data_IF_769656030011
#
_entry.id   IF_769656030011
#
_cell.length_a   1.000
_cell.length_b   1.000
_cell.length_c   1.000
_cell.angle_alpha   90.00
_cell.angle_beta   90.00
_cell.angle_gamma   90.00
#
_symmetry.space_group_name_H-M   'P 1'
#
loop_
_entity.id
_entity.type
_entity.pdbx_description
1 polymer ?
2 non-polymer ?
3 non-polymer ?
4 water ?
#
# COMPACT_ATOMS: atom_id res chain seq x y z
N UNK A 1 -20.72 -19.59 -0.36
CA UNK A 1 -21.24 -19.86 1.03
C UNK A 1 -21.27 -21.36 1.35
N UNK A 2 -21.65 -22.16 0.35
CA UNK A 2 -21.51 -23.62 0.36
C UNK A 2 -20.06 -24.10 0.16
N UNK A 3 -19.17 -23.21 -0.30
CA UNK A 3 -17.79 -23.55 -0.55
C UNK A 3 -17.04 -23.69 0.76
N UNK A 4 -16.29 -24.77 0.88
CA UNK A 4 -15.62 -25.07 2.10
C UNK A 4 -14.40 -24.17 2.26
N UNK A 5 -14.00 -24.04 3.51
CA UNK A 5 -12.83 -23.32 3.90
C UNK A 5 -11.59 -24.00 3.27
N UNK A 6 -11.55 -25.33 3.32
CA UNK A 6 -10.47 -26.04 2.70
C UNK A 6 -10.30 -25.67 1.22
N UNK A 7 -11.41 -25.57 0.48
CA UNK A 7 -11.36 -25.23 -0.91
C UNK A 7 -10.86 -23.77 -1.15
N UNK A 8 -11.34 -22.81 -0.35
CA UNK A 8 -10.87 -21.42 -0.45
C UNK A 8 -9.36 -21.33 -0.23
N UNK A 9 -8.89 -22.00 0.82
CA UNK A 9 -7.47 -22.02 1.15
C UNK A 9 -6.65 -22.61 0.01
N UNK A 10 -7.12 -23.72 -0.53
CA UNK A 10 -6.39 -24.38 -1.61
C UNK A 10 -6.34 -23.50 -2.87
N UNK A 11 -7.47 -22.91 -3.24
CA UNK A 11 -7.54 -22.00 -4.39
C UNK A 11 -6.58 -20.82 -4.22
N UNK A 12 -6.62 -20.13 -3.08
CA UNK A 12 -5.76 -18.96 -2.91
C UNK A 12 -4.28 -19.36 -2.87
N UNK A 13 -3.98 -20.47 -2.20
CA UNK A 13 -2.60 -20.98 -2.21
C UNK A 13 -2.14 -21.18 -3.67
N UNK A 14 -3.03 -21.73 -4.51
CA UNK A 14 -2.66 -22.07 -5.88
C UNK A 14 -2.35 -20.83 -6.72
N UNK A 15 -2.97 -19.68 -6.41
CA UNK A 15 -2.65 -18.47 -7.14
C UNK A 15 -1.19 -18.03 -6.93
N UNK A 16 -0.68 -18.15 -5.71
CA UNK A 16 0.72 -17.84 -5.42
C UNK A 16 1.64 -18.92 -6.00
N UNK A 17 1.20 -20.18 -5.91
CA UNK A 17 1.94 -21.30 -6.47
C UNK A 17 2.12 -21.12 -7.97
N UNK A 18 1.06 -20.77 -8.68
CA UNK A 18 1.14 -20.57 -10.12
C UNK A 18 2.05 -19.41 -10.55
N UNK A 19 2.11 -18.35 -9.75
CA UNK A 19 3.00 -17.22 -10.01
C UNK A 19 4.45 -17.61 -9.67
N UNK A 20 4.65 -18.80 -9.15
CA UNK A 20 5.97 -19.29 -8.77
C UNK A 20 6.65 -18.34 -7.82
N UNK A 21 5.91 -17.91 -6.81
CA UNK A 21 6.52 -17.16 -5.74
C UNK A 21 6.01 -17.65 -4.40
N UNK A 22 6.32 -16.91 -3.34
CA UNK A 22 5.90 -17.20 -2.00
C UNK A 22 5.22 -15.92 -1.49
N UNK A 23 4.03 -16.05 -0.91
CA UNK A 23 3.33 -14.91 -0.40
C UNK A 23 2.11 -15.24 0.45
N UNK A 24 1.52 -14.16 0.97
CA UNK A 24 0.28 -14.18 1.72
C UNK A 24 -0.64 -13.07 1.28
N UNK A 25 -1.92 -13.27 1.55
CA UNK A 25 -2.88 -12.20 1.57
C UNK A 25 -3.66 -12.32 2.88
N UNK A 26 -3.64 -11.22 3.63
CA UNK A 26 -4.36 -11.11 4.87
C UNK A 26 -5.61 -10.29 4.63
N UNK A 27 -6.74 -10.82 5.09
CA UNK A 27 -8.03 -10.22 4.91
C UNK A 27 -8.62 -9.93 6.28
N UNK A 28 -9.21 -8.75 6.44
CA UNK A 28 -9.80 -8.37 7.73
C UNK A 28 -11.28 -8.15 7.60
N UNK A 29 -12.06 -8.87 8.40
CA UNK A 29 -13.51 -8.74 8.38
C UNK A 29 -13.93 -8.31 9.78
N UNK A 30 -14.29 -7.03 9.93
CA UNK A 30 -14.50 -6.44 11.25
C UNK A 30 -13.19 -6.51 12.02
N UNK A 31 -13.18 -7.25 13.12
CA UNK A 31 -11.94 -7.45 13.88
C UNK A 31 -11.16 -8.72 13.50
N UNK A 32 -11.73 -9.61 12.69
CA UNK A 32 -11.06 -10.93 12.47
C UNK A 32 -10.07 -10.89 11.31
N UNK A 33 -8.80 -11.27 11.56
CA UNK A 33 -7.77 -11.36 10.52
C UNK A 33 -7.66 -12.76 10.00
N UNK A 34 -7.80 -12.95 8.69
CA UNK A 34 -7.61 -14.26 8.03
C UNK A 34 -6.40 -14.22 7.09
N UNK A 35 -5.45 -15.14 7.31
CA UNK A 35 -4.25 -15.26 6.51
C UNK A 35 -4.37 -16.39 5.47
N UNK A 36 -4.28 -16.05 4.19
CA UNK A 36 -4.30 -17.01 3.10
C UNK A 36 -3.01 -16.93 2.30
N UNK A 37 -2.82 -17.89 1.39
CA UNK A 37 -1.64 -17.91 0.49
C UNK A 37 -0.85 -19.20 0.61
N UNK A 38 0.40 -19.16 0.14
CA UNK A 38 1.29 -20.32 0.18
C UNK A 38 2.47 -20.17 1.07
N UNK A 39 2.55 -19.08 1.83
CA UNK A 39 3.65 -18.93 2.78
C UNK A 39 3.16 -18.14 3.98
N UNK A 40 2.32 -18.80 4.77
CA UNK A 40 1.57 -18.18 5.85
C UNK A 40 2.43 -17.53 6.93
N UNK A 41 3.64 -18.04 7.14
CA UNK A 41 4.54 -17.47 8.13
C UNK A 41 5.09 -16.08 7.75
N UNK A 42 4.90 -15.62 6.52
CA UNK A 42 5.20 -14.25 6.18
C UNK A 42 4.37 -13.21 6.96
N UNK A 43 3.23 -13.61 7.52
CA UNK A 43 2.25 -12.66 8.09
C UNK A 43 2.78 -11.73 9.19
N UNK A 44 3.69 -12.22 10.05
CA UNK A 44 4.29 -11.37 11.09
C UNK A 44 5.78 -11.13 10.88
N UNK A 45 6.26 -11.23 9.65
CA UNK A 45 7.63 -10.83 9.34
C UNK A 45 7.67 -9.41 8.81
N UNK A 46 8.77 -8.73 9.08
CA UNK A 46 8.93 -7.34 8.73
C UNK A 46 9.57 -7.17 7.36
N UNK A 47 9.01 -6.29 6.54
CA UNK A 47 9.56 -5.95 5.21
C UNK A 47 9.53 -4.45 5.04
N UNK A 48 10.36 -3.93 4.14
CA UNK A 48 10.24 -2.52 3.83
C UNK A 48 8.87 -2.27 3.19
N UNK A 49 8.23 -1.13 3.52
CA UNK A 49 6.91 -0.79 2.96
C UNK A 49 6.94 -0.43 1.47
N UNK A 50 8.11 0.06 1.03
CA UNK A 50 8.33 0.58 -0.33
C UNK A 50 7.24 1.60 -0.64
N UNK A 51 6.64 1.56 -1.82
CA UNK A 51 5.68 2.59 -2.21
C UNK A 51 4.34 2.59 -1.46
N UNK A 52 4.06 1.56 -0.64
CA UNK A 52 2.88 1.61 0.23
C UNK A 52 2.99 2.79 1.18
N UNK A 53 4.23 3.18 1.51
CA UNK A 53 4.48 4.34 2.32
C UNK A 53 3.93 5.67 1.76
N UNK A 55 1.06 6.29 1.01
CA UNK A 55 -0.21 6.60 1.71
C UNK A 55 0.04 7.47 2.94
N UNK A 56 1.02 7.09 3.74
CA UNK A 56 1.28 7.81 4.96
C UNK A 56 2.01 9.13 4.69
N UNK A 57 2.98 9.09 3.74
CA UNK A 57 3.73 10.27 3.31
C UNK A 57 2.71 11.35 2.91
N UNK A 58 1.72 10.97 2.10
CA UNK A 58 0.64 11.90 1.73
C UNK A 58 -0.15 12.45 2.93
N UNK A 59 -0.57 11.57 3.84
CA UNK A 59 -1.31 12.02 5.03
C UNK A 59 -0.49 13.03 5.81
N UNK A 60 0.77 12.71 6.04
CA UNK A 60 1.65 13.58 6.77
C UNK A 60 1.83 14.94 6.08
N UNK A 61 2.07 14.94 4.76
CA UNK A 61 2.39 16.18 4.05
C UNK A 61 1.16 17.09 3.95
N UNK A 62 0.00 16.50 3.72
CA UNK A 62 -1.22 17.26 3.70
C UNK A 62 -1.58 17.81 5.10
N UNK A 63 -1.48 17.00 6.14
CA UNK A 63 -1.87 17.41 7.49
C UNK A 63 -0.99 18.57 7.96
N UNK A 64 0.30 18.48 7.65
CA UNK A 64 1.26 19.52 8.01
C UNK A 64 1.46 20.66 7.00
N UNK A 65 0.51 20.84 6.08
CA UNK A 65 0.53 21.93 5.10
C UNK A 65 1.78 22.01 4.25
N UNK A 66 2.36 20.86 3.91
CA UNK A 66 3.51 20.82 3.02
C UNK A 66 3.10 20.74 1.56
N UNK A 67 1.82 20.53 1.30
CA UNK A 67 1.31 20.53 -0.04
C UNK A 67 -0.18 20.61 0.04
N UNK A 68 -0.82 20.88 -1.09
CA UNK A 68 -2.27 20.76 -1.22
C UNK A 68 -2.57 19.73 -2.27
N UNK A 69 -3.84 19.36 -2.43
CA UNK A 69 -4.21 18.33 -3.38
C UNK A 69 -4.29 18.83 -4.83
N UNK A 70 -4.32 20.13 -5.02
CA UNK A 70 -4.38 20.77 -6.34
C UNK A 70 -2.99 21.20 -6.84
N UNK A 71 -2.02 21.25 -5.95
CA UNK A 71 -0.68 21.72 -6.27
C UNK A 71 0.02 20.84 -7.31
N UNK A 72 0.69 21.49 -8.27
CA UNK A 72 1.39 20.79 -9.33
C UNK A 72 2.88 20.74 -8.99
N UNK A 73 3.38 19.50 -8.80
CA UNK A 73 4.79 19.25 -8.53
C UNK A 73 5.45 19.18 -9.91
N UNK A 74 6.30 20.15 -10.20
CA UNK A 74 6.91 20.28 -11.52
C UNK A 74 7.99 19.25 -11.71
N UNK A 75 8.03 18.65 -12.89
CA UNK A 75 9.17 17.84 -13.31
C UNK A 75 10.42 18.75 -13.49
N UNK A 76 11.55 18.36 -12.91
CA UNK A 76 12.78 19.16 -12.98
C UNK A 76 13.54 19.06 -14.36
N UNK A 77 13.03 18.24 -15.26
CA UNK A 77 13.63 18.05 -16.57
C UNK A 77 14.71 17.01 -16.62
N UNK A 78 14.99 16.33 -15.50
CA UNK A 78 15.96 15.25 -15.46
C UNK A 78 15.31 13.91 -15.79
N UNK A 79 16.14 13.02 -16.31
CA UNK A 79 15.69 11.73 -16.82
C UNK A 79 15.19 10.94 -15.62
N UNK A 80 14.08 10.25 -15.80
CA UNK A 80 13.53 9.42 -14.76
C UNK A 80 13.53 7.99 -15.22
N UNK A 81 13.35 7.08 -14.27
CA UNK A 81 13.30 5.65 -14.54
C UNK A 81 12.20 5.33 -15.53
N UNK A 82 11.05 5.97 -15.45
CA UNK A 82 9.92 5.73 -16.37
C UNK A 82 9.55 7.04 -17.05
N UNK A 83 9.31 7.01 -18.38
CA UNK A 83 8.91 8.22 -19.11
C UNK A 83 7.68 8.88 -18.55
N UNK A 84 6.74 8.04 -18.09
CA UNK A 84 5.48 8.47 -17.46
C UNK A 84 5.70 9.43 -16.29
N UNK A 85 6.87 9.37 -15.67
CA UNK A 85 7.22 10.26 -14.54
C UNK A 85 7.80 11.59 -15.01
N UNK A 86 8.10 11.75 -16.29
CA UNK A 86 8.72 12.99 -16.79
C UNK A 86 7.70 14.05 -17.14
N UNK A 87 6.94 14.44 -16.13
CA UNK A 87 5.86 15.39 -16.26
C UNK A 87 5.50 15.96 -14.90
N UNK A 88 4.71 17.01 -14.94
CA UNK A 88 4.27 17.77 -13.81
C UNK A 88 3.02 17.06 -13.28
N UNK A 89 2.90 16.88 -11.98
CA UNK A 89 1.76 16.16 -11.47
C UNK A 89 1.39 16.53 -10.06
N UNK A 90 0.11 16.31 -9.75
CA UNK A 90 -0.40 16.39 -8.38
C UNK A 90 0.03 15.19 -7.55
N UNK A 91 -0.16 15.27 -6.24
CA UNK A 91 0.08 14.12 -5.33
C UNK A 91 -0.78 12.94 -5.74
N UNK A 92 -2.03 13.21 -6.10
CA UNK A 92 -2.96 12.21 -6.57
C UNK A 92 -2.55 11.53 -7.84
N UNK A 93 -2.08 12.30 -8.81
CA UNK A 93 -1.61 11.70 -10.06
C UNK A 93 -0.33 10.89 -9.76
N UNK A 94 0.52 11.42 -8.89
CA UNK A 94 1.73 10.74 -8.51
C UNK A 94 1.48 9.45 -7.72
N UNK A 95 0.40 9.39 -6.97
CA UNK A 95 0.01 8.17 -6.26
C UNK A 95 -0.33 7.09 -7.29
N UNK A 96 -1.15 7.45 -8.28
CA UNK A 96 -1.59 6.51 -9.32
C UNK A 96 -0.43 6.02 -10.18
N UNK A 97 0.53 6.90 -10.50
CA UNK A 97 1.71 6.52 -11.26
C UNK A 97 2.80 6.01 -10.40
N UNK A 98 2.59 6.06 -9.08
CA UNK A 98 3.59 5.72 -8.09
C UNK A 98 4.97 6.37 -8.39
N UNK A 99 4.91 7.67 -8.63
CA UNK A 99 6.07 8.50 -8.96
C UNK A 99 6.84 8.88 -7.69
N UNK A 100 7.88 8.12 -7.43
CA UNK A 100 8.71 8.28 -6.27
C UNK A 100 9.31 9.68 -6.17
N UNK A 101 9.75 10.28 -7.30
CA UNK A 101 10.36 11.61 -7.12
C UNK A 101 9.47 12.64 -6.50
N UNK A 102 8.18 12.59 -6.79
CA UNK A 102 7.23 13.54 -6.21
C UNK A 102 7.10 13.33 -4.71
N UNK A 103 7.04 12.08 -4.32
CA UNK A 103 6.92 11.71 -2.91
C UNK A 103 8.23 11.93 -2.16
N UNK A 104 9.36 11.88 -2.85
CA UNK A 104 10.64 12.27 -2.20
C UNK A 104 10.73 13.76 -1.93
N UNK A 105 10.26 14.56 -2.90
CA UNK A 105 10.12 16.01 -2.71
C UNK A 105 9.21 16.31 -1.53
N UNK A 106 8.05 15.63 -1.47
CA UNK A 106 7.17 15.81 -0.32
C UNK A 106 7.88 15.47 1.01
N UNK A 107 8.57 14.35 1.05
CA UNK A 107 9.30 13.95 2.28
C UNK A 107 10.35 15.02 2.66
N UNK A 108 11.08 15.53 1.68
CA UNK A 108 12.07 16.61 1.95
C UNK A 108 11.41 17.89 2.51
N UNK A 109 10.23 18.24 2.01
CA UNK A 109 9.49 19.37 2.52
C UNK A 109 9.09 19.15 3.96
N UNK A 110 8.56 17.97 4.25
CA UNK A 110 8.25 17.58 5.62
C UNK A 110 9.52 17.65 6.50
N UNK A 111 10.63 17.11 6.02
CA UNK A 111 11.90 17.13 6.78
C UNK A 111 12.03 16.01 7.80
N UNK A 112 13.28 15.61 8.09
CA UNK A 112 13.56 14.43 8.90
C UNK A 112 12.92 14.48 10.28
N UNK A 113 13.04 15.63 10.96
CA UNK A 113 12.56 15.77 12.33
C UNK A 113 11.05 15.59 12.44
N UNK A 114 10.33 16.29 11.58
CA UNK A 114 8.89 16.18 11.59
C UNK A 114 8.43 14.81 11.08
N UNK A 115 9.11 14.27 10.07
CA UNK A 115 8.77 12.94 9.56
C UNK A 115 8.89 11.89 10.68
N UNK A 116 10.01 11.89 11.40
CA UNK A 116 10.23 10.93 12.49
C UNK A 116 9.16 11.05 13.57
N UNK A 117 8.78 12.27 13.94
CA UNK A 117 7.77 12.48 14.96
C UNK A 117 6.41 12.00 14.48
N UNK A 118 6.12 12.19 13.19
CA UNK A 118 4.82 11.80 12.68
C UNK A 118 4.70 10.30 12.48
N UNK A 119 5.78 9.65 12.04
CA UNK A 119 5.79 8.20 11.85
C UNK A 119 5.66 7.50 13.22
N UNK A 120 6.38 8.00 14.19
CA UNK A 120 6.23 7.65 15.61
C UNK A 120 4.81 7.88 16.14
N UNK A 121 4.25 9.05 15.92
CA UNK A 121 2.90 9.36 16.37
C UNK A 121 1.84 8.40 15.81
N UNK A 122 1.95 8.04 14.53
CA UNK A 122 0.99 7.08 13.98
C UNK A 122 1.38 5.64 14.30
N UNK A 123 2.58 5.39 14.87
CA UNK A 123 2.98 4.02 15.22
C UNK A 123 3.00 3.11 14.00
N UNK A 124 3.62 3.55 12.90
CA UNK A 124 3.67 2.79 11.64
C UNK A 124 4.86 1.83 11.66
N UNK A 125 4.56 0.53 11.61
CA UNK A 125 5.56 -0.52 11.54
C UNK A 125 6.52 -0.48 12.70
N UNK A 126 7.82 -0.58 12.43
CA UNK A 126 8.83 -0.44 13.50
C UNK A 126 9.11 1.04 13.85
N UNK A 127 8.42 1.98 13.21
CA UNK A 127 8.56 3.41 13.51
C UNK A 127 9.96 4.05 13.33
N UNK A 128 10.93 3.35 12.76
CA UNK A 128 12.29 3.90 12.66
C UNK A 128 12.59 4.41 11.24
N UNK A 129 12.88 5.70 11.10
CA UNK A 129 13.21 6.26 9.78
C UNK A 129 14.68 6.55 9.58
N UNK A 130 15.48 6.38 10.63
CA UNK A 130 16.91 6.65 10.57
C UNK A 130 17.22 8.10 10.23
N UNK A 131 18.28 8.33 9.46
CA UNK A 131 18.79 9.69 9.22
C UNK A 131 18.58 10.24 7.78
N UNK A 132 18.10 9.42 6.85
CA UNK A 132 17.90 9.81 5.45
C UNK A 132 16.42 10.01 5.13
N UNK A 133 15.98 11.26 5.07
CA UNK A 133 14.56 11.57 4.93
C UNK A 133 13.93 11.13 3.59
N UNK A 134 14.73 10.86 2.57
CA UNK A 134 14.21 10.66 1.22
C UNK A 134 14.21 9.22 0.72
N UNK A 135 14.72 8.27 1.50
CA UNK A 135 14.67 6.86 1.09
C UNK A 135 14.41 5.78 2.17
N UNK A 136 14.05 6.23 3.36
CA UNK A 136 13.92 5.37 4.55
C UNK A 136 12.88 4.28 4.40
N UNK A 137 11.89 4.50 3.53
CA UNK A 137 10.81 3.57 3.25
C UNK A 137 11.12 2.60 2.11
N UNK A 138 12.22 2.84 1.39
CA UNK A 138 12.58 2.10 0.20
C UNK A 138 13.65 1.09 0.53
N UNK A 139 14.61 1.44 1.37
CA UNK A 139 15.77 0.57 1.64
C UNK A 139 16.01 0.29 3.13
N UNK A 140 15.04 0.60 3.98
CA UNK A 140 15.25 0.57 5.44
C UNK A 140 15.73 1.92 5.98
N UNK A 141 15.75 2.12 7.29
CA UNK A 141 15.44 1.07 8.28
C UNK A 141 13.96 0.86 8.60
N UNK A 142 13.05 1.59 7.97
CA UNK A 142 11.63 1.42 8.24
C UNK A 142 11.15 0.05 7.70
N UNK A 143 10.49 -0.72 8.57
CA UNK A 143 9.90 -2.01 8.22
C UNK A 143 8.51 -2.15 8.83
N UNK A 144 7.72 -3.03 8.24
CA UNK A 144 6.36 -3.26 8.66
C UNK A 144 5.94 -4.68 8.28
N UNK A 145 5.04 -5.28 9.06
CA UNK A 145 4.59 -6.65 8.76
C UNK A 145 3.31 -6.59 7.95
N UNK A 146 2.95 -7.69 7.31
CA UNK A 146 1.68 -7.73 6.61
C UNK A 146 0.45 -7.53 7.51
N UNK A 147 0.50 -8.06 8.74
CA UNK A 147 -0.53 -7.78 9.75
C UNK A 147 -0.63 -6.26 10.06
N UNK A 148 0.49 -5.61 10.29
CA UNK A 148 0.50 -4.16 10.49
C UNK A 148 -0.05 -3.40 9.27
N UNK A 149 0.32 -3.84 8.06
CA UNK A 149 -0.21 -3.17 6.84
C UNK A 149 -1.72 -3.25 6.71
N UNK A 150 -2.29 -4.43 6.97
CA UNK A 150 -3.74 -4.58 6.86
C UNK A 150 -4.45 -3.79 7.95
N UNK A 151 -3.84 -3.68 9.13
CA UNK A 151 -4.40 -2.91 10.25
C UNK A 151 -4.29 -1.39 9.97
N UNK A 152 -3.22 -0.99 9.26
CA UNK A 152 -3.11 0.40 8.77
C UNK A 152 -4.21 0.70 7.75
N UNK A 153 -4.38 -0.19 6.78
CA UNK A 153 -5.48 -0.04 5.82
C UNK A 153 -6.86 0.05 6.48
N UNK A 154 -7.09 -0.79 7.49
CA UNK A 154 -8.33 -0.83 8.22
C UNK A 154 -8.57 0.51 8.91
N UNK A 155 -7.54 1.03 9.55
CA UNK A 155 -7.61 2.34 10.18
C UNK A 155 -7.93 3.48 9.19
N UNK A 156 -7.28 3.46 8.02
CA UNK A 156 -7.49 4.51 7.03
C UNK A 156 -8.88 4.41 6.46
N UNK A 157 -9.27 3.19 6.12
CA UNK A 157 -10.58 2.95 5.55
C UNK A 157 -11.69 3.48 6.46
N UNK A 158 -11.50 3.36 7.78
CA UNK A 158 -12.52 3.78 8.73
C UNK A 158 -12.21 5.10 9.40
N UNK A 159 -11.29 5.89 8.83
CA UNK A 159 -10.94 7.21 9.37
C UNK A 159 -10.43 7.24 10.81
N UNK A 160 -9.78 6.16 11.24
CA UNK A 160 -9.26 6.06 12.60
C UNK A 160 -7.83 6.51 12.82
N UNK A 161 -7.12 6.87 11.75
CA UNK A 161 -5.76 7.37 11.98
C UNK A 161 -5.87 8.75 12.62
N UNK A 162 -4.84 9.16 13.36
CA UNK A 162 -4.87 10.44 14.05
C UNK A 162 -4.46 11.60 13.12
N UNK A 163 -5.31 11.84 12.10
CA UNK A 163 -5.22 12.95 11.18
C UNK A 163 -6.63 13.49 11.06
N UNK A 164 -6.79 14.70 10.57
CA UNK A 164 -8.13 15.22 10.33
C UNK A 164 -8.88 14.30 9.37
N UNK A 165 -10.20 14.26 9.56
CA UNK A 165 -11.11 13.56 8.66
C UNK A 165 -10.81 13.92 7.22
N UNK A 166 -10.71 15.24 6.99
CA UNK A 166 -10.50 15.77 5.64
C UNK A 166 -9.21 15.22 5.01
N UNK A 167 -8.12 15.21 5.78
CA UNK A 167 -6.86 14.70 5.31
C UNK A 167 -6.98 13.22 4.89
N UNK A 168 -7.67 12.43 5.71
CA UNK A 168 -7.87 11.00 5.42
C UNK A 168 -8.72 10.83 4.18
N UNK A 169 -9.76 11.65 4.05
CA UNK A 169 -10.59 11.60 2.84
C UNK A 169 -9.84 12.00 1.53
N UNK A 170 -9.01 13.02 1.62
CA UNK A 170 -8.20 13.46 0.47
C UNK A 170 -7.31 12.30 -0.02
N UNK A 171 -6.66 11.61 0.91
CA UNK A 171 -5.75 10.54 0.52
C UNK A 171 -6.51 9.32 -0.01
N UNK A 172 -7.63 8.98 0.60
CA UNK A 172 -8.40 7.86 0.14
C UNK A 172 -8.89 8.06 -1.27
N UNK A 173 -9.25 9.29 -1.60
CA UNK A 173 -9.68 9.66 -2.95
C UNK A 173 -8.63 9.27 -4.01
N UNK A 174 -7.36 9.36 -3.63
CA UNK A 174 -6.24 9.09 -4.49
C UNK A 174 -5.98 7.62 -4.75
N UNK A 175 -6.67 6.72 -4.04
CA UNK A 175 -6.32 5.32 -4.01
C UNK A 175 -7.30 4.42 -4.74
N UNK A 176 -8.35 4.97 -5.34
CA UNK A 176 -9.25 4.17 -6.14
C UNK A 176 -8.55 3.56 -7.36
N UNK A 177 -8.39 2.25 -7.38
CA UNK A 177 -7.73 1.57 -8.51
C UNK A 177 -8.65 0.70 -9.37
N UNK A 178 -9.84 0.36 -8.90
CA UNK A 178 -10.66 -0.61 -9.63
C UNK A 178 -12.10 -0.56 -9.13
N UNK A 179 -13.06 -0.74 -10.04
CA UNK A 179 -14.47 -0.97 -9.69
C UNK A 179 -14.94 -2.24 -10.34
N UNK A 180 -15.50 -3.16 -9.56
CA UNK A 180 -15.93 -4.47 -10.05
C UNK A 180 -17.26 -4.78 -9.41
N UNK A 181 -18.27 -5.04 -10.25
CA UNK A 181 -19.67 -5.02 -9.81
C UNK A 181 -19.93 -3.73 -9.03
N UNK A 182 -20.51 -3.81 -7.84
CA UNK A 182 -20.79 -2.60 -7.05
C UNK A 182 -19.64 -2.22 -6.15
N UNK A 183 -18.53 -2.97 -6.22
CA UNK A 183 -17.43 -2.85 -5.29
C UNK A 183 -16.35 -1.97 -5.88
N UNK A 184 -15.77 -1.16 -5.00
CA UNK A 184 -14.62 -0.33 -5.30
C UNK A 184 -13.41 -0.83 -4.53
N UNK A 185 -12.27 -0.91 -5.19
CA UNK A 185 -11.02 -1.30 -4.57
C UNK A 185 -10.11 -0.09 -4.47
N UNK A 186 -9.75 0.25 -3.25
CA UNK A 186 -8.81 1.29 -2.89
C UNK A 186 -7.56 0.59 -2.43
N UNK A 187 -6.42 0.87 -3.04
CA UNK A 187 -5.18 0.19 -2.63
C UNK A 187 -3.93 0.91 -3.13
N UNK A 188 -2.82 0.62 -2.47
CA UNK A 188 -1.54 1.03 -2.97
C UNK A 188 -0.57 -0.14 -3.09
N UNK A 189 0.11 -0.24 -4.24
CA UNK A 189 1.12 -1.25 -4.46
C UNK A 189 2.47 -0.80 -3.92
N UNK A 190 3.37 -1.77 -3.80
CA UNK A 190 4.70 -1.49 -3.27
C UNK A 190 5.64 -2.54 -3.82
N UNK A 191 6.86 -2.14 -4.15
CA UNK A 191 7.85 -3.06 -4.72
C UNK A 191 9.21 -2.65 -4.20
N UNK A 192 9.73 -3.39 -3.23
CA UNK A 192 11.03 -3.13 -2.68
C UNK A 192 12.13 -3.69 -3.56
N UNK A 193 12.67 -2.86 -4.46
CA UNK A 193 13.74 -3.26 -5.38
C UNK A 193 15.14 -3.09 -4.81
N UNK A 194 15.31 -2.22 -3.84
CA UNK A 194 16.63 -1.99 -3.26
C UNK A 194 16.94 -2.85 -2.06
N UNK A 195 16.23 -3.97 -1.93
CA UNK A 195 16.50 -4.96 -0.90
C UNK A 195 16.47 -6.35 -1.53
N UNK A 196 17.11 -7.31 -0.87
CA UNK A 196 17.12 -8.68 -1.33
C UNK A 196 16.71 -9.61 -0.18
N UNK A 197 15.77 -10.53 -0.40
CA UNK A 197 14.94 -10.62 -1.63
C UNK A 197 14.00 -9.39 -1.79
N UNK A 198 13.47 -9.19 -2.98
CA UNK A 198 12.54 -8.08 -3.20
C UNK A 198 11.15 -8.39 -2.68
N UNK A 199 10.46 -7.38 -2.16
CA UNK A 199 9.12 -7.55 -1.60
C UNK A 199 8.11 -6.85 -2.50
N UNK A 200 6.99 -7.51 -2.70
CA UNK A 200 5.84 -6.95 -3.40
C UNK A 200 4.64 -6.85 -2.46
N UNK A 201 3.94 -5.73 -2.57
CA UNK A 201 2.80 -5.41 -1.74
C UNK A 201 1.64 -4.94 -2.58
N UNK A 202 0.43 -5.24 -2.12
CA UNK A 202 -0.77 -4.51 -2.53
C UNK A 202 -1.66 -4.43 -1.31
N UNK A 203 -1.75 -3.22 -0.75
CA UNK A 203 -2.43 -3.03 0.52
C UNK A 203 -3.59 -2.04 0.34
N UNK A 204 -4.76 -2.38 0.86
CA UNK A 204 -5.93 -1.53 0.69
C UNK A 204 -7.18 -2.06 1.31
N UNK A 205 -8.32 -1.76 0.68
CA UNK A 205 -9.58 -2.34 1.10
C UNK A 205 -10.56 -2.36 -0.04
N UNK A 206 -11.59 -3.18 0.13
CA UNK A 206 -12.73 -3.21 -0.73
C UNK A 206 -13.84 -2.45 -0.02
N UNK A 207 -14.47 -1.51 -0.73
CA UNK A 207 -15.72 -0.94 -0.29
C UNK A 207 -16.84 -1.62 -1.08
N UNK A 208 -17.69 -2.35 -0.40
CA UNK A 208 -18.77 -3.08 -1.05
C UNK A 208 -19.96 -2.15 -1.28
N UNK A 209 -20.85 -2.55 -2.18
CA UNK A 209 -22.07 -1.79 -2.50
C UNK A 209 -22.80 -1.31 -1.25
N UNK A 210 -22.96 -2.21 -0.29
CA UNK A 210 -23.64 -1.93 0.98
C UNK A 210 -22.90 -0.98 1.94
N UNK A 211 -21.64 -0.65 1.68
CA UNK A 211 -20.88 0.25 2.55
C UNK A 211 -19.86 -0.42 3.46
N UNK A 212 -19.95 -1.74 3.58
CA UNK A 212 -18.97 -2.53 4.32
C UNK A 212 -17.57 -2.41 3.63
N UNK A 213 -16.55 -2.24 4.46
CA UNK A 213 -15.15 -2.20 4.03
C UNK A 213 -14.37 -3.40 4.54
N UNK A 214 -13.70 -4.10 3.63
CA UNK A 214 -12.88 -5.27 3.92
C UNK A 214 -11.44 -4.94 3.53
N UNK A 215 -10.62 -4.63 4.52
CA UNK A 215 -9.21 -4.41 4.30
C UNK A 215 -8.45 -5.68 3.93
N UNK A 216 -7.37 -5.48 3.18
CA UNK A 216 -6.47 -6.57 2.80
C UNK A 216 -5.05 -6.06 2.64
N UNK A 217 -4.11 -6.99 2.75
CA UNK A 217 -2.73 -6.73 2.38
C UNK A 217 -2.18 -7.99 1.75
N UNK A 218 -1.81 -7.89 0.49
CA UNK A 218 -1.02 -8.94 -0.17
C UNK A 218 0.45 -8.63 -0.01
N UNK A 219 1.23 -9.66 0.29
CA UNK A 219 2.66 -9.55 0.47
C UNK A 219 3.29 -10.79 -0.14
N UNK A 220 4.23 -10.58 -1.08
CA UNK A 220 4.94 -11.69 -1.72
C UNK A 220 6.38 -11.35 -2.12
N UNK A 221 7.13 -12.34 -2.57
CA UNK A 221 8.46 -12.10 -3.09
C UNK A 221 8.36 -11.79 -4.59
N UNK A 222 8.87 -10.64 -5.00
CA UNK A 222 9.00 -10.32 -6.45
C UNK A 222 10.30 -10.95 -6.97
N UNK A 223 10.18 -11.68 -8.07
CA UNK A 223 11.33 -12.42 -8.65
C UNK A 223 11.72 -11.80 -9.97
N UNK A 224 12.98 -11.96 -10.38
CA UNK A 224 13.48 -11.48 -11.69
C UNK A 224 12.48 -11.70 -12.85
N UNK A 225 12.18 -10.65 -13.60
CA UNK A 225 11.23 -10.75 -14.72
C UNK A 225 9.81 -11.13 -14.37
N UNK A 226 9.38 -10.73 -13.17
CA UNK A 226 8.00 -10.88 -12.74
C UNK A 226 7.36 -9.53 -13.06
N UNK A 227 6.14 -9.57 -13.54
CA UNK A 227 5.38 -8.35 -13.81
C UNK A 227 4.73 -7.80 -12.51
N UNK A 228 4.74 -6.48 -12.31
CA UNK A 228 4.07 -5.83 -11.18
C UNK A 228 2.60 -6.18 -11.06
N UNK A 229 1.95 -6.38 -12.19
CA UNK A 229 0.51 -6.69 -12.22
C UNK A 229 0.13 -8.07 -11.62
N UNK A 230 1.09 -8.96 -11.39
CA UNK A 230 0.76 -10.22 -10.70
C UNK A 230 0.24 -9.96 -9.28
N UNK A 231 0.66 -8.85 -8.66
CA UNK A 231 0.18 -8.47 -7.32
C UNK A 231 -1.32 -8.19 -7.34
N UNK A 232 -1.74 -7.43 -8.33
CA UNK A 232 -3.16 -7.12 -8.57
C UNK A 232 -3.98 -8.38 -8.95
N UNK A 233 -3.41 -9.19 -9.84
CA UNK A 233 -4.10 -10.38 -10.36
C UNK A 233 -4.37 -11.40 -9.25
N UNK A 234 -3.37 -11.66 -8.41
CA UNK A 234 -3.55 -12.57 -7.28
C UNK A 234 -4.56 -11.99 -6.31
N UNK A 235 -4.50 -10.68 -6.10
CA UNK A 235 -5.39 -10.02 -5.16
C UNK A 235 -6.83 -10.13 -5.62
N UNK A 236 -7.07 -9.81 -6.89
CA UNK A 236 -8.45 -9.80 -7.43
C UNK A 236 -9.03 -11.22 -7.46
N UNK A 237 -8.22 -12.21 -7.83
CA UNK A 237 -8.65 -13.61 -7.80
C UNK A 237 -8.98 -14.11 -6.39
N UNK A 238 -8.17 -13.69 -5.41
CA UNK A 238 -8.39 -14.07 -4.02
C UNK A 238 -9.68 -13.47 -3.48
N UNK A 239 -9.88 -12.18 -3.73
CA UNK A 239 -11.05 -11.47 -3.25
C UNK A 239 -12.32 -12.01 -3.92
N UNK A 240 -12.22 -12.35 -5.20
CA UNK A 240 -13.35 -12.92 -5.91
C UNK A 240 -13.66 -14.33 -5.38
N UNK A 241 -12.63 -15.14 -5.20
CA UNK A 241 -12.79 -16.50 -4.67
C UNK A 241 -13.51 -16.49 -3.31
N UNK A 242 -13.20 -15.51 -2.46
CA UNK A 242 -13.85 -15.40 -1.16
C UNK A 242 -15.21 -14.71 -1.22
N UNK A 243 -15.68 -14.32 -2.41
CA UNK A 243 -16.93 -13.60 -2.54
C UNK A 243 -16.93 -12.17 -2.04
N UNK A 244 -15.74 -11.57 -1.85
CA UNK A 244 -15.63 -10.22 -1.37
C UNK A 244 -15.91 -9.22 -2.51
N UNK A 245 -15.57 -9.59 -3.74
CA UNK A 245 -15.97 -8.82 -4.92
C UNK A 245 -16.63 -9.74 -5.93
#
# INVERSE_FOLDING_TARGET
>A
FHISSQQHEKAIKSYFDEAQTQGVIIIKEGKNLSTYGNALARANKEYVPASTFXMLNALIGLENHKATTNEIFKWDGKKRTYPMWEKDMTLGEAMALSAVPVYQELARRTGLELMQKEVKRVNFGNTNIGTQVDNFWLVGPLKITPVQEVNFADDLAHNRLPFKLETQEEVKKMLLIKEVNGSKIYAKSGWGMGVTPQVGWLTGWVEQANGKKIPFSLNLEMKEGMSGSIRNEITYKSLENLGII
#
